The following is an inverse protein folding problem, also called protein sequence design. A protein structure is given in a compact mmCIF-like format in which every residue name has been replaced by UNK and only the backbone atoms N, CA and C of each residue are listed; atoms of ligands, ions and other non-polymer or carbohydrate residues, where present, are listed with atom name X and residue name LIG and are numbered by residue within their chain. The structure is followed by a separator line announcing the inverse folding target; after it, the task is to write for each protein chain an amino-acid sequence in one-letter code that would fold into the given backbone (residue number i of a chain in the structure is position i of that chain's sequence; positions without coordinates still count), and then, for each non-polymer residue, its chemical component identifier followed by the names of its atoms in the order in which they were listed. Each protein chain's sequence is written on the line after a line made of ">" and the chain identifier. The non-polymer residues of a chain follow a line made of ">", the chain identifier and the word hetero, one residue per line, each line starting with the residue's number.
data_IF_828619030844
#
_entry.id   IF_828619030844
#
_cell.length_a   1.000
_cell.length_b   1.000
_cell.length_c   1.000
_cell.angle_alpha   90.00
_cell.angle_beta   90.00
_cell.angle_gamma   90.00
#
_symmetry.space_group_name_H-M   'P 1'
#
loop_
_entity.id
_entity.type
_entity.pdbx_description
1 polymer ?
#
# COMPACT_ATOMS: atom_id res chain seq x y z
N UNK A 1 -6.99 13.58 12.71
CA UNK A 1 -7.34 12.17 13.14
C UNK A 1 -6.14 11.00 13.83
N UNK A 2 -5.82 10.91 14.73
CA UNK A 2 -4.19 10.24 14.29
C UNK A 2 -4.63 8.59 13.84
N UNK A 3 -3.59 9.04 13.09
CA UNK A 3 -3.25 7.51 12.39
C UNK A 3 -2.77 6.39 13.91
N UNK A 4 -3.16 5.38 14.14
CA UNK A 4 -2.45 4.61 15.41
C UNK A 4 -1.12 3.90 14.56
N UNK A 5 -0.27 4.11 14.56
CA UNK A 5 1.19 3.07 14.21
C UNK A 5 0.26 1.43 14.50
N UNK A 6 -0.06 1.55 15.69
CA UNK A 6 -0.37 0.12 15.81
C UNK A 6 -1.78 -0.75 14.79
N UNK A 7 -2.72 0.12 14.14
CA UNK A 7 -3.73 -0.03 13.44
C UNK A 7 -2.49 -0.65 12.19
N UNK A 8 -1.62 -0.36 11.74
CA UNK A 8 -1.07 0.16 10.75
C UNK A 8 -0.01 -1.36 10.86
N UNK A 9 0.39 -1.69 11.69
CA UNK A 9 0.85 -2.95 11.89
C UNK A 9 0.12 -3.53 11.88
N UNK A 10 -1.03 -3.87 13.05
CA UNK A 10 -1.79 -4.80 13.10
C UNK A 10 -2.53 -5.95 11.23
N UNK A 11 -2.63 -4.43 10.20
CA UNK A 11 -3.46 -4.32 9.62
C UNK A 11 -2.25 -5.46 8.35
N UNK A 12 -1.22 -4.91 8.20
CA UNK A 12 -0.22 -5.37 7.61
C UNK A 12 0.10 -6.48 7.84
N UNK A 13 0.30 -7.27 8.98
CA UNK A 13 0.72 -8.46 9.61
C UNK A 13 -0.78 -9.43 9.21
N UNK A 14 -1.72 -8.88 9.65
CA UNK A 14 -2.72 -9.99 9.22
C UNK A 14 -2.91 -10.33 7.83
N UNK A 15 -3.16 -9.33 6.77
CA UNK A 15 -2.97 -9.60 5.51
C UNK A 15 -1.91 -10.51 4.87
N UNK A 16 -0.48 -10.04 5.30
CA UNK A 16 0.76 -10.93 5.07
C UNK A 16 0.66 -12.33 5.38
N UNK A 17 0.21 -12.07 6.80
CA UNK A 17 0.36 -13.85 7.22
C UNK A 17 -0.91 -14.92 6.41
N UNK A 18 -2.16 -14.39 5.55
CA UNK A 18 -2.73 -15.38 5.23
C UNK A 18 -2.02 -15.95 3.80
N UNK A 19 -1.19 -15.24 2.95
CA UNK A 19 -0.05 -15.55 1.95
C UNK A 19 1.37 -15.99 2.44
N UNK A 20 2.02 -16.67 4.03
CA UNK A 20 3.07 -16.64 4.00
C UNK A 20 3.46 -17.80 3.58
N UNK A 21 3.17 -18.80 3.28
CA UNK A 21 3.93 -19.62 2.29
C UNK A 21 3.97 -19.32 1.37
N UNK A 22 3.67 -18.44 0.43
CA UNK A 22 4.38 -17.81 -0.38
C UNK A 22 5.07 -16.64 -0.93
N UNK A 23 6.14 -16.69 0.21
CA UNK A 23 7.01 -15.25 0.81
C UNK A 23 8.25 -15.15 -0.03
N UNK A 24 8.68 -16.20 -0.85
CA UNK A 24 9.98 -16.38 -1.25
C UNK A 24 10.91 -15.12 -2.31
N UNK A 25 9.44 -14.34 -2.86
CA UNK A 25 9.53 -12.94 -3.73
C UNK A 25 9.27 -11.75 -3.33
N UNK A 26 8.81 -11.94 -1.88
CA UNK A 26 7.97 -10.37 -1.47
C UNK A 26 8.97 -9.45 -1.03
N UNK A 27 10.29 -9.61 -0.68
CA UNK A 27 11.18 -8.81 0.47
C UNK A 27 12.10 -7.85 -0.64
N UNK A 28 12.12 -7.69 -1.60
CA UNK A 28 12.91 -6.88 -3.05
C UNK A 28 12.11 -6.29 -3.50
N UNK A 29 10.30 -6.35 -3.56
CA UNK A 29 9.47 -5.28 -4.26
C UNK A 29 9.27 -4.56 -2.77
N UNK A 30 8.59 -4.73 -2.02
CA UNK A 30 8.26 -4.67 -0.48
C UNK A 30 8.96 -3.22 -0.29
N UNK A 31 10.22 -3.71 -0.51
CA UNK A 31 11.42 -2.67 0.34
C UNK A 31 11.12 -1.18 -0.92
N UNK A 32 10.55 -1.57 -2.09
CA UNK A 32 10.50 -0.28 -3.02
C UNK A 32 9.31 0.00 -2.68
N UNK A 33 8.24 -0.15 -2.13
CA UNK A 33 6.75 1.07 -1.86
C UNK A 33 7.38 2.34 -1.16
N UNK A 34 7.82 2.34 -0.29
CA UNK A 34 8.60 3.93 0.38
C UNK A 34 9.32 4.70 -0.75
N UNK A 35 10.54 4.33 -1.28
CA UNK A 35 11.02 4.51 -2.43
C UNK A 35 10.29 5.10 -3.24
N UNK A 36 9.54 4.15 -4.02
CA UNK A 36 8.52 4.34 -5.32
C UNK A 36 7.85 5.54 -5.00
N UNK A 37 6.65 5.50 -3.95
CA UNK A 37 5.67 6.68 -3.86
C UNK A 37 6.66 7.88 -3.62
N UNK A 38 7.90 8.10 -2.96
CA UNK A 38 8.30 9.19 -2.71
C UNK A 38 9.25 9.66 -4.12
N UNK A 39 9.52 8.84 -4.98
CA UNK A 39 10.15 9.39 -6.44
C UNK A 39 8.90 9.25 -7.83
N UNK A 40 8.15 8.17 -8.10
CA UNK A 40 6.95 8.21 -8.97
C UNK A 40 5.23 9.17 -8.27
N UNK A 41 5.65 9.09 -7.02
CA UNK A 41 3.75 9.52 -6.72
C UNK A 41 2.93 8.52 -6.46
N UNK A 42 1.67 8.99 -5.82
CA UNK A 42 0.89 8.06 -5.77
C UNK A 42 -0.23 7.45 -6.66
N UNK A 43 -0.25 8.12 -8.24
CA UNK A 43 -1.34 7.71 -8.88
C UNK A 43 -0.14 6.48 -9.76
N UNK A 44 0.61 6.66 -9.49
CA UNK A 44 1.76 5.46 -10.15
C UNK A 44 2.06 4.62 -9.16
N UNK A 45 2.15 4.57 -8.34
CA UNK A 45 1.32 3.23 -7.40
C UNK A 45 0.56 3.28 -7.12
N UNK A 46 -0.38 3.78 -7.25
CA UNK A 46 -1.77 2.72 -7.41
C UNK A 46 -2.12 2.37 -8.35
N UNK A 47 -1.89 2.95 -9.81
CA UNK A 47 -2.07 1.99 -10.93
C UNK A 47 -1.35 0.35 -11.09
N UNK A 48 -0.56 0.47 -10.30
CA UNK A 48 0.56 -0.51 -10.03
C UNK A 48 -0.07 -1.39 -8.82
N UNK A 49 -0.68 -1.00 -7.86
CA UNK A 49 -1.39 -1.73 -6.67
C UNK A 49 -2.54 -2.71 -7.21
N UNK A 50 -3.27 -2.18 -8.78
CA UNK A 50 -4.35 -2.56 -8.77
C UNK A 50 -3.99 -3.70 -10.02
N UNK A 51 -2.86 -4.75 -10.14
CA UNK A 51 -2.70 -5.44 -11.17
C UNK A 51 -2.83 -6.82 -10.17
N UNK A 52 -4.41 -7.18 -10.67
CA UNK A 52 -4.66 -8.37 -10.31
C UNK A 52 -3.91 -9.72 -10.57
N UNK A 53 -4.10 -11.03 -9.90
CA UNK A 53 -2.70 -11.92 -9.73
C UNK A 53 -3.44 -13.05 -11.07
N UNK A 54 -2.90 -12.47 -12.47
CA UNK A 54 -2.56 -13.29 -13.52
C UNK A 54 -1.93 -14.19 -13.86
N UNK A 55 -2.12 -15.39 -14.51
CA UNK A 55 -1.96 -16.74 -13.75
C UNK A 55 -0.35 -16.58 -13.86
N UNK A 56 0.58 -15.76 -13.90
CA UNK A 56 2.74 -15.86 -14.44
C UNK A 56 2.98 -15.56 -13.12
N UNK A 57 4.45 -16.15 -12.70
CA UNK A 57 5.28 -16.05 -11.70
C UNK A 57 5.40 -14.50 -11.01
N UNK A 58 5.52 -13.55 -11.81
CA UNK A 58 5.37 -11.77 -11.82
C UNK A 58 4.17 -11.72 -11.10
N UNK A 59 3.43 -12.29 -10.50
CA UNK A 59 2.35 -12.28 -9.68
C UNK A 59 2.74 -12.29 -7.92
N UNK A 60 3.89 -12.59 -7.76
CA UNK A 60 3.95 -12.38 -6.03
C UNK A 60 4.90 -11.13 -5.86
N UNK A 61 5.57 -10.65 -7.12
CA UNK A 61 6.00 -8.95 -6.91
C UNK A 61 5.08 -7.67 -6.53
N UNK A 62 3.97 -7.83 -6.81
CA UNK A 62 3.05 -6.91 -6.53
C UNK A 62 1.89 -7.21 -5.30
N UNK A 63 1.84 -8.21 -5.20
CA UNK A 63 1.12 -8.64 -3.39
C UNK A 63 1.41 -7.77 -2.37
N UNK A 64 2.47 -7.47 -2.34
CA UNK A 64 2.74 -6.17 -1.22
C UNK A 64 2.36 -4.96 -1.27
N UNK A 65 2.32 -4.62 -2.56
CA UNK A 65 1.64 -3.12 -3.30
C UNK A 65 0.28 -3.49 -2.72
N UNK A 66 -0.49 -4.59 -3.56
CA UNK A 66 -1.60 -4.68 -3.05
C UNK A 66 -2.03 -4.39 -1.42
N UNK A 67 -1.56 -5.08 -0.86
CA UNK A 67 -1.26 -4.86 0.61
C UNK A 67 -1.21 -3.55 1.06
N UNK A 68 -0.44 -2.70 0.81
CA UNK A 68 -0.32 -1.58 0.93
C UNK A 68 -1.49 -0.53 0.77
N UNK A 69 -2.12 -1.08 -0.44
CA UNK A 69 -3.25 0.04 -1.20
C UNK A 69 -4.23 -0.72 -0.32
N UNK A 70 -4.62 -2.18 0.42
CA UNK A 70 -5.60 -2.70 1.13
C UNK A 70 -5.73 -1.74 2.85
N UNK A 71 -4.39 -1.94 2.80
CA UNK A 71 -4.19 -1.06 4.19
C UNK A 71 -4.39 0.33 4.36
N UNK A 72 -4.04 0.66 3.29
CA UNK A 72 -4.34 2.26 2.83
C UNK A 72 -5.70 2.79 3.15
N UNK A 73 -6.48 1.64 2.29
CA UNK A 73 -7.70 1.96 1.86
C UNK A 73 -8.54 1.81 3.67
N UNK A 74 -7.89 0.91 4.37
CA UNK A 74 -8.56 0.76 5.61
C UNK A 74 -8.12 1.47 6.77
N UNK A 75 -7.38 2.35 6.72
CA UNK A 75 -6.71 3.35 7.03
C UNK A 75 -7.70 4.85 7.19
N UNK A 76 -7.26 5.13 5.70
CA UNK A 76 -8.24 6.65 4.98
C UNK A 76 -9.80 6.48 5.44
N UNK A 77 -10.17 7.45 5.60
CA UNK A 77 -12.20 7.72 6.22
C UNK A 77 -12.26 7.46 4.89
N UNK A 78 -13.70 6.92 5.26
CA UNK A 78 -14.90 6.27 4.10
C UNK A 78 -15.42 7.98 3.02
N UNK A 79 -15.47 8.84 4.38
CA UNK A 79 -15.51 10.02 3.63
C UNK A 79 -14.73 10.67 2.56
N UNK A 80 -13.57 9.99 2.14
CA UNK A 80 -12.88 9.92 0.87
C UNK A 80 -13.74 9.48 -0.11
N UNK A 81 -14.02 8.46 -0.11
CA UNK A 81 -14.82 7.61 -1.29
C UNK A 81 -13.50 7.05 -1.81
N UNK A 82 -13.08 6.39 -1.50
CA UNK A 82 -11.51 5.96 -2.05
C UNK A 82 -11.40 4.80 -1.67
N UNK A 83 -11.92 3.25 -2.33
CA UNK A 83 -12.11 1.98 -1.22
C UNK A 83 -10.97 1.33 -2.14
N UNK A 84 -10.21 0.05 -1.94
CA UNK A 84 -9.45 -1.11 -2.64
C UNK A 84 -9.73 -0.98 -3.98
N UNK A 85 -10.89 -0.96 -4.39
CA UNK A 85 -11.73 -1.63 -5.62
C UNK A 85 -11.77 0.05 -6.73
N UNK A 86 -11.49 1.32 -6.00
CA UNK A 86 -11.35 2.31 -6.96
C UNK A 86 -10.37 2.31 -7.60
N UNK A 87 -11.19 2.51 -9.77
CA UNK A 87 -10.12 2.53 -10.57
C UNK A 87 -8.93 3.92 -10.51
N UNK A 88 -8.17 3.87 -11.24
CA UNK A 88 -6.98 4.60 -11.29
C UNK A 88 -7.62 5.90 -11.82
N UNK A 89 -8.42 6.36 -12.57
CA UNK A 89 -8.86 6.92 -13.03
C UNK A 89 -10.18 7.97 -12.31
N UNK A 90 -10.83 7.43 -11.55
CA UNK A 90 -11.78 7.60 -10.41
C UNK A 90 -10.48 8.22 -8.89
N UNK A 91 -9.98 7.06 -9.15
CA UNK A 91 -8.48 7.66 -7.96
C UNK A 91 -8.03 9.10 -8.16
N UNK A 92 -7.61 9.14 -9.31
CA UNK A 92 -7.07 10.47 -9.72
C UNK A 92 -8.21 11.30 -9.71
N UNK A 93 -9.45 11.60 -9.89
CA UNK A 93 -10.42 12.13 -9.43
C UNK A 93 -10.61 12.89 -8.34
N UNK A 94 -10.52 11.67 -7.18
CA UNK A 94 -10.90 11.90 -5.97
C UNK A 94 -9.96 12.73 -5.36
N UNK A 95 -8.88 12.43 -5.81
CA UNK A 95 -7.01 12.98 -5.55
C UNK A 95 -7.03 14.33 -6.08
N UNK A 96 -7.27 14.65 -7.12
CA UNK A 96 -7.36 16.09 -7.56
C UNK A 96 -8.57 16.99 -7.56
N UNK A 97 -9.52 16.48 -8.05
CA UNK A 97 -10.91 17.43 -7.48
C UNK A 97 -10.73 18.41 -7.82
N UNK A 98 -11.18 19.41 -9.73
CA UNK A 98 -10.95 19.93 -10.06
C UNK A 98 -11.44 21.42 -9.09
N UNK A 99 -12.09 21.13 -8.37
CA UNK A 99 -12.34 22.83 -7.89
C UNK A 99 -11.07 23.64 -6.94
N UNK A 100 -11.03 24.84 -7.61
CA UNK A 100 -9.86 25.72 -7.48
C UNK A 100 -9.97 25.87 -5.84
N UNK A 101 -10.91 26.31 -5.40
CA UNK A 101 -11.54 26.29 -3.93
C UNK A 101 -11.02 25.33 -3.08
N UNK A 102 -10.50 24.25 -3.12
CA UNK A 102 -10.20 23.11 -2.61
C UNK A 102 -8.93 22.74 -2.60
N UNK A 103 -7.89 23.34 -3.26
CA UNK A 103 -6.43 23.35 -3.66
C UNK A 103 -5.44 22.82 -2.21
N UNK A 104 -5.74 23.26 -1.11
CA UNK A 104 -5.33 23.44 0.24
C UNK A 104 -5.83 22.28 0.17
N UNK A 105 -6.68 21.39 0.42
CA UNK A 105 -7.48 20.14 0.72
C UNK A 105 -6.75 18.99 -0.02
N UNK A 106 -7.02 19.37 -1.51
CA UNK A 106 -6.19 18.68 -2.50
C UNK A 106 -4.79 17.89 -1.66
N UNK A 107 -3.88 19.20 -2.08
CA UNK A 107 -2.50 19.46 -1.19
C UNK A 107 -2.40 18.37 0.11
N UNK A 108 -3.29 18.55 0.83
CA UNK A 108 -3.34 18.16 2.60
C UNK A 108 -3.24 16.15 2.23
N UNK A 109 -4.52 16.19 1.32
CA UNK A 109 -4.78 14.81 1.23
C UNK A 109 -3.63 14.04 0.09
N UNK A 110 -2.96 14.28 -0.63
CA UNK A 110 -2.02 14.09 -1.32
C UNK A 110 -0.68 13.86 -0.71
N UNK A 111 -0.19 14.72 0.29
CA UNK A 111 0.61 14.88 1.48
C UNK A 111 0.26 13.38 2.78
N UNK A 112 -0.91 13.28 2.65
CA UNK A 112 -1.31 12.08 3.59
C UNK A 112 -1.45 11.26 3.49
N UNK A 113 -1.89 10.95 1.91
CA UNK A 113 -1.48 9.45 1.24
C UNK A 113 -0.27 9.27 1.09
N UNK A 114 0.71 9.77 0.56
CA UNK A 114 2.40 9.81 0.49
C UNK A 114 2.50 9.15 1.59
N UNK A 115 2.66 9.99 2.57
CA UNK A 115 3.20 9.73 4.23
C UNK A 115 2.56 8.31 4.67
N UNK A 116 1.29 7.77 4.54
CA UNK A 116 0.64 6.72 5.24
C UNK A 116 0.71 5.40 4.22
N UNK A 117 1.19 5.50 2.62
CA UNK A 117 2.32 4.32 1.98
C UNK A 117 3.29 4.23 2.16
N UNK A 118 3.90 5.55 2.65
CA UNK A 118 5.55 5.24 3.39
C UNK A 118 5.57 4.24 4.34
N UNK A 119 4.81 4.83 5.56
CA UNK A 119 4.61 4.07 6.66
C UNK A 119 4.19 2.40 6.45
N UNK A 120 3.40 2.88 5.41
CA UNK A 120 2.84 1.17 5.51
C UNK A 120 4.10 0.28 4.37
N UNK A 121 4.53 1.05 3.85
CA UNK A 121 5.69 0.54 2.33
C UNK A 121 6.65 -0.21 3.82
N UNK A 122 7.52 0.52 4.58
CA UNK A 122 8.33 0.03 5.59
C UNK A 122 7.86 -1.06 6.66
N UNK A 123 6.60 -0.75 6.97
CA UNK A 123 6.06 -2.34 7.87
C UNK A 123 6.13 -3.22 7.27
N UNK A 124 5.26 -3.21 5.84
CA UNK A 124 5.22 -4.51 5.01
C UNK A 124 6.42 -4.86 4.74
N UNK A 125 7.52 -4.14 4.78
CA UNK A 125 9.04 -4.77 4.57
C UNK A 125 9.43 -5.65 6.03
N UNK A 126 8.92 -4.71 6.84
CA UNK A 126 9.66 -4.92 8.31
C UNK A 126 8.90 -6.62 8.44
N UNK A 127 7.44 -6.77 8.23
CA UNK A 127 6.76 -8.38 8.50
C UNK A 127 7.03 -9.34 7.58
N UNK A 128 7.73 -8.55 6.07
CA UNK A 128 7.86 -9.97 5.31
C UNK A 128 9.04 -10.53 5.81
N UNK A 129 10.70 -9.25 6.20
CA UNK A 129 11.93 -9.86 6.67
C UNK A 129 11.59 -10.82 8.08
N UNK A 130 10.63 -10.62 8.86
CA UNK A 130 10.19 -11.21 9.71
C UNK A 130 9.15 -12.97 9.61
N UNK A 131 8.93 -13.03 8.82
CA UNK A 131 8.59 -13.90 8.16
C UNK A 131 9.30 -15.02 7.68
N UNK A 132 9.73 -14.53 6.67
CA UNK A 132 11.55 -15.34 6.17
C UNK A 132 12.61 -15.42 7.00
N UNK A 133 12.82 -14.75 7.87
CA UNK A 133 14.03 -15.15 9.32
C UNK A 133 13.04 -16.35 9.82
N UNK A 134 11.87 -16.58 10.49
CA UNK A 134 11.01 -17.19 10.87
C UNK A 134 10.74 -18.84 9.97
N UNK A 135 10.83 -18.51 8.85
CA UNK A 135 10.73 -20.45 7.62
C UNK A 135 12.24 -20.57 7.82
N UNK A 136 13.61 -19.52 7.70
CA UNK A 136 14.89 -20.28 7.75
C UNK A 136 15.33 -20.84 8.75
N UNK A 137 14.24 -20.77 9.82
CA UNK A 137 14.98 -21.24 11.30
C UNK A 137 13.83 -22.61 11.33
N UNK A 138 13.28 -23.06 10.83
CA UNK A 138 12.78 -24.30 10.11
C UNK A 138 12.79 -25.28 9.46
N UNK A 139 13.95 -24.97 8.43
CA UNK A 139 15.16 -25.90 8.09
C UNK A 139 16.33 -25.95 8.32
#
# INVERSE_FOLDING_TARGET
>A
MAISLNSIDYEVFKRLEHRKNDLGNWQGKASEISDYVATWGILRFWALSFKKDEENSSKVSYFAWQVAREVLCQIIDDSWGIDKDTLINEFNEKLYNDDPNLLNVQTQRQMVIAELLIEIGDTVQFWTNRFKDSQKKNT
#
